data_IF_087688102260
#
_entry.id   IF_087688102260
#
_cell.length_a   1.000
_cell.length_b   1.000
_cell.length_c   1.000
_cell.angle_alpha   90.00
_cell.angle_beta   90.00
_cell.angle_gamma   90.00
#
_symmetry.space_group_name_H-M   'P 1'
#
loop_
_entity.id
_entity.type
_entity.pdbx_description
1 polymer ?
#
# COMPACT_ATOMS: atom_id res chain seq x y z
N UNK A 1 5.09 24.90 -21.01
CA UNK A 1 5.19 26.44 -22.03
C UNK A 1 6.35 27.01 -22.02
N UNK A 2 7.01 27.44 -21.12
CA UNK A 2 8.17 28.44 -20.78
C UNK A 2 9.67 27.60 -21.61
N UNK A 3 9.66 25.85 -21.04
CA UNK A 3 10.46 25.27 -21.53
C UNK A 3 10.45 25.30 -23.45
N UNK A 4 9.67 25.08 -23.70
CA UNK A 4 9.43 25.41 -25.27
C UNK A 4 9.63 26.10 -26.10
N UNK A 5 9.49 27.55 -25.46
CA UNK A 5 10.02 28.47 -26.19
C UNK A 5 11.77 29.01 -26.48
N UNK A 6 12.52 27.82 -25.94
CA UNK A 6 13.67 28.43 -25.67
C UNK A 6 14.04 29.85 -24.81
N UNK A 7 13.14 30.45 -23.57
CA UNK A 7 13.90 31.33 -23.62
C UNK A 7 13.96 30.91 -22.07
N UNK A 8 13.63 30.08 -21.34
CA UNK A 8 14.73 28.95 -20.64
C UNK A 8 15.13 27.54 -20.70
N UNK A 9 16.56 27.23 -21.26
CA UNK A 9 16.45 25.78 -21.56
C UNK A 9 16.94 25.59 -20.04
N UNK A 10 15.61 24.36 -19.84
CA UNK A 10 16.18 23.54 -18.71
C UNK A 10 15.18 23.80 -17.24
N UNK A 11 14.64 24.19 -17.52
CA UNK A 11 13.19 24.59 -16.31
C UNK A 11 12.59 23.42 -15.49
N UNK A 12 12.83 22.20 -16.19
CA UNK A 12 12.04 21.39 -15.62
C UNK A 12 13.48 20.47 -14.83
N UNK A 13 15.33 21.19 -14.86
CA UNK A 13 15.99 21.12 -13.79
C UNK A 13 15.81 21.71 -12.49
N UNK A 14 14.83 22.78 -12.44
CA UNK A 14 14.99 23.31 -11.39
C UNK A 14 14.14 22.69 -10.45
N UNK A 15 13.14 21.56 -11.11
CA UNK A 15 12.56 21.12 -10.40
C UNK A 15 13.17 19.73 -9.64
N UNK A 16 13.76 19.68 -8.21
CA UNK A 16 13.99 18.55 -7.66
C UNK A 16 13.25 17.04 -7.62
N UNK A 17 13.13 16.32 -8.60
CA UNK A 17 12.34 15.06 -8.70
C UNK A 17 13.16 14.15 -7.40
N UNK A 18 13.72 14.18 -7.01
CA UNK A 18 14.57 13.52 -6.22
C UNK A 18 15.52 12.38 -6.85
N UNK A 19 15.47 11.50 -5.81
CA UNK A 19 16.40 10.05 -6.24
C UNK A 19 15.41 8.88 -7.18
N UNK A 20 14.24 9.08 -7.53
CA UNK A 20 13.59 8.39 -8.33
C UNK A 20 13.02 9.19 -9.50
N UNK A 21 13.43 10.17 -9.72
CA UNK A 21 13.34 10.93 -10.85
C UNK A 21 12.60 10.41 -11.99
N UNK A 22 13.61 9.59 -12.74
CA UNK A 22 13.40 8.53 -13.39
C UNK A 22 12.26 7.65 -13.31
N UNK A 23 11.16 7.65 -12.63
CA UNK A 23 10.00 7.38 -12.43
C UNK A 23 8.53 8.47 -12.12
N UNK A 24 8.97 9.02 -10.69
CA UNK A 24 8.36 10.29 -10.84
C UNK A 24 8.23 11.51 -11.70
N UNK A 25 9.18 11.84 -12.85
CA UNK A 25 9.08 12.61 -13.96
C UNK A 25 7.74 12.11 -14.87
N UNK A 26 7.99 10.43 -15.34
CA UNK A 26 6.59 9.71 -15.96
C UNK A 26 5.64 9.56 -15.43
N UNK A 27 5.56 9.72 -14.24
CA UNK A 27 4.16 9.61 -13.25
C UNK A 27 3.76 10.59 -13.51
N UNK A 28 4.36 11.73 -13.37
CA UNK A 28 3.89 13.27 -13.43
C UNK A 28 3.22 13.81 -15.02
N UNK A 29 3.62 12.97 -15.50
CA UNK A 29 3.33 13.33 -17.35
C UNK A 29 1.54 12.72 -17.41
N UNK A 30 1.97 11.60 -17.06
CA UNK A 30 0.66 10.30 -16.99
C UNK A 30 -0.06 10.75 -15.87
N UNK A 31 -0.12 11.10 -14.98
CA UNK A 31 -0.81 12.04 -13.94
C UNK A 31 -1.56 13.45 -14.88
N UNK A 32 -0.85 14.07 -15.30
CA UNK A 32 -1.26 15.61 -15.81
C UNK A 32 -2.10 14.93 -17.25
N UNK A 33 -1.75 13.84 -17.74
CA UNK A 33 -2.85 13.73 -19.33
C UNK A 33 -4.14 13.25 -18.45
N UNK A 34 -4.07 12.06 -17.43
CA UNK A 34 -5.27 11.82 -16.56
C UNK A 34 -5.80 13.21 -15.79
N UNK A 35 -5.19 14.31 -15.50
CA UNK A 35 -5.58 15.04 -14.89
C UNK A 35 -6.86 16.00 -15.99
N UNK A 36 -6.30 16.03 -17.25
CA UNK A 36 -6.54 16.87 -18.60
C UNK A 36 -8.39 16.07 -18.79
N UNK A 37 -8.11 14.60 -18.83
CA UNK A 37 -9.32 14.17 -19.20
C UNK A 37 -10.51 14.02 -17.75
N UNK A 38 -9.96 13.71 -16.99
CA UNK A 38 -11.16 13.69 -15.44
C UNK A 38 -11.27 14.76 -14.84
N UNK A 39 -10.29 16.53 -15.19
CA UNK A 39 -10.69 17.47 -14.56
C UNK A 39 -10.49 17.50 -12.99
N UNK A 40 -10.04 16.44 -12.86
CA UNK A 40 -9.65 16.34 -11.04
C UNK A 40 -8.35 15.57 -10.30
N UNK A 41 -7.46 16.23 -10.01
CA UNK A 41 -6.33 15.43 -9.74
C UNK A 41 -6.53 14.25 -8.79
N UNK A 42 -7.36 14.67 -7.60
CA UNK A 42 -7.99 13.07 -7.35
C UNK A 42 -7.93 12.16 -7.77
N UNK A 43 -8.80 12.12 -8.61
CA UNK A 43 -9.67 11.38 -9.53
C UNK A 43 -8.52 10.95 -10.56
N UNK A 44 -7.76 11.70 -10.56
CA UNK A 44 -6.19 11.35 -11.84
C UNK A 44 -5.45 10.36 -10.91
N UNK A 45 -5.04 10.53 -9.61
CA UNK A 45 -4.54 9.65 -8.62
C UNK A 45 -4.97 8.23 -8.81
N UNK A 46 -6.67 8.32 -8.39
CA UNK A 46 -7.18 6.81 -8.69
C UNK A 46 -7.08 5.91 -9.90
N UNK A 47 -7.71 7.10 -11.13
CA UNK A 47 -6.91 6.69 -12.62
C UNK A 47 -5.40 5.88 -12.46
N UNK A 48 -4.67 6.97 -12.22
CA UNK A 48 -2.73 6.54 -12.10
C UNK A 48 -2.78 4.94 -11.81
N UNK A 49 -3.47 4.65 -10.27
CA UNK A 49 -3.54 3.72 -9.43
C UNK A 49 -3.87 2.55 -9.96
N UNK A 50 -5.03 2.57 -10.85
CA UNK A 50 -5.09 1.30 -11.70
C UNK A 50 -4.36 1.25 -12.51
N UNK A 51 -4.12 2.17 -13.36
CA UNK A 51 -3.17 1.93 -14.06
C UNK A 51 -1.89 1.29 -13.85
N UNK A 52 -1.26 1.65 -13.08
CA UNK A 52 0.44 1.18 -12.18
C UNK A 52 -0.45 -0.47 -12.09
N UNK A 53 -1.60 -0.51 -11.26
CA UNK A 53 -2.17 -2.29 -10.81
C UNK A 53 -1.91 -3.40 -11.95
N UNK A 54 -2.37 -2.32 -13.41
CA UNK A 54 -2.41 -3.10 -14.61
C UNK A 54 -1.22 -3.34 -15.08
N UNK A 55 -0.24 -1.97 -15.07
CA UNK A 55 1.54 -2.65 -15.42
C UNK A 55 1.26 -3.93 -14.95
N UNK A 56 1.48 -3.67 -13.58
CA UNK A 56 2.20 -4.73 -12.45
C UNK A 56 1.67 -5.84 -11.99
N UNK A 57 0.45 -5.64 -13.29
CA UNK A 57 -0.58 -6.85 -13.06
C UNK A 57 -0.02 -8.10 -12.83
N UNK A 58 0.89 -9.14 -14.28
CA UNK A 58 1.37 -9.88 -13.99
C UNK A 58 2.23 -10.31 -13.16
N UNK A 59 2.81 -9.39 -12.61
CA UNK A 59 4.15 -9.87 -11.37
C UNK A 59 3.56 -9.87 -10.67
N UNK A 60 2.70 -8.95 -9.80
CA UNK A 60 1.95 -8.97 -8.32
C UNK A 60 0.98 -10.21 -8.50
N UNK A 61 0.53 -10.79 -9.71
CA UNK A 61 -0.51 -11.79 -9.70
C UNK A 61 0.63 -13.39 -9.21
N UNK A 62 1.61 -13.43 -10.17
CA UNK A 62 2.94 -14.28 -9.42
C UNK A 62 3.16 -14.38 -7.92
N UNK A 63 2.96 -13.59 -7.33
CA UNK A 63 3.06 -13.28 -6.08
C UNK A 63 2.34 -13.84 -4.89
N UNK A 64 0.85 -13.59 -5.66
CA UNK A 64 -0.59 -13.94 -4.54
C UNK A 64 -0.26 -14.87 -5.27
N UNK A 65 -0.46 -15.52 -6.22
CA UNK A 65 -0.84 -17.47 -6.13
C UNK A 65 0.55 -17.87 -5.32
N UNK A 66 1.98 -17.35 -5.05
CA UNK A 66 3.03 -17.61 -4.60
C UNK A 66 2.24 -17.72 -2.76
N UNK A 67 1.68 -16.77 -2.37
CA UNK A 67 0.74 -16.48 -1.26
C UNK A 67 -0.36 -17.85 -0.97
N UNK A 68 -1.26 -17.78 -1.97
CA UNK A 68 -1.73 -18.72 -1.56
C UNK A 68 -1.43 -20.34 -1.29
N UNK A 69 -0.48 -20.59 -1.99
CA UNK A 69 0.00 -21.66 -2.12
C UNK A 69 0.64 -21.78 -0.48
N UNK A 70 1.37 -20.44 -0.04
CA UNK A 70 2.01 -20.44 1.06
C UNK A 70 1.16 -21.08 2.21
N UNK A 71 -0.35 -20.49 2.12
CA UNK A 71 -1.33 -20.28 3.10
C UNK A 71 -2.21 -21.92 3.26
N UNK A 72 -1.96 -22.52 2.19
CA UNK A 72 -1.99 -24.05 1.89
C UNK A 72 -1.41 -25.12 2.84
N UNK A 73 -0.24 -24.55 3.39
CA UNK A 73 1.18 -25.03 3.95
C UNK A 73 1.41 -24.87 5.00
N UNK A 74 0.55 -23.73 6.01
CA UNK A 74 0.23 -22.96 7.20
C UNK A 74 0.08 -24.08 8.32
N UNK A 75 -0.49 -25.48 7.93
CA UNK A 75 -0.72 -26.45 9.02
C UNK A 75 0.16 -27.00 9.19
N UNK A 76 1.25 -27.57 8.22
CA UNK A 76 2.54 -28.25 8.08
C UNK A 76 3.33 -27.63 8.69
N UNK A 77 3.48 -26.12 8.62
CA UNK A 77 4.53 -25.42 8.90
C UNK A 77 4.21 -25.14 10.76
N UNK A 78 2.92 -24.90 11.12
CA UNK A 78 2.80 -25.30 12.47
C UNK A 78 3.10 -26.50 13.24
N UNK A 79 2.63 -27.57 12.36
CA UNK A 79 3.56 -28.82 12.99
C UNK A 79 4.75 -28.54 13.37
N UNK A 80 5.56 -28.52 12.08
CA UNK A 80 6.89 -28.49 12.17
C UNK A 80 7.61 -27.51 13.63
N UNK A 81 6.89 -25.97 13.41
CA UNK A 81 6.88 -24.95 14.74
C UNK A 81 7.05 -26.41 15.87
N UNK A 82 6.03 -27.12 16.10
CA UNK A 82 5.14 -27.91 17.47
C UNK A 82 6.54 -29.14 17.52
N UNK A 83 6.65 -29.53 16.95
CA UNK A 83 8.00 -30.36 17.05
C UNK A 83 9.20 -30.21 17.29
N UNK A 84 9.74 -28.52 16.27
CA UNK A 84 11.40 -28.10 16.36
C UNK A 84 11.56 -27.23 17.06
N UNK A 85 10.88 -26.53 17.78
CA UNK A 85 10.55 -25.18 18.08
C UNK A 85 11.54 -24.73 19.19
N UNK A 86 12.18 -26.02 19.82
CA UNK A 86 13.69 -25.38 20.75
C UNK A 86 14.82 -25.59 19.90
N UNK A 87 14.51 -26.09 18.54
CA UNK A 87 16.07 -26.92 17.83
C UNK A 87 15.82 -26.24 16.85
N UNK A 88 16.22 -24.41 16.81
CA UNK A 88 15.66 -23.74 15.61
C UNK A 88 16.92 -24.18 14.65
N UNK A 89 18.05 -25.03 14.54
CA UNK A 89 18.51 -25.47 13.38
C UNK A 89 17.50 -26.52 12.58
N UNK A 90 17.54 -27.56 13.45
CA UNK A 90 16.46 -28.75 12.45
C UNK A 90 15.24 -27.33 12.01
N UNK A 91 14.76 -27.18 12.43
CA UNK A 91 13.26 -26.40 12.17
C UNK A 91 13.74 -25.26 11.18
N UNK A 92 14.84 -25.16 11.13
CA UNK A 92 14.73 -24.32 9.21
C UNK A 92 15.24 -25.38 8.57
N UNK A 93 15.93 -26.27 8.48
CA UNK A 93 16.72 -27.16 7.57
C UNK A 93 15.04 -27.83 6.91
N UNK A 94 13.84 -28.14 7.92
CA UNK A 94 12.88 -28.87 7.40
C UNK A 94 11.99 -27.51 6.80
N UNK A 95 11.90 -26.44 7.46
CA UNK A 95 11.14 -25.55 6.97
C UNK A 95 11.53 -25.45 5.59
N UNK A 96 13.22 -25.14 5.37
CA UNK A 96 13.96 -25.41 3.62
C UNK A 96 13.59 -26.38 2.79
N UNK A 97 13.25 -27.88 3.35
CA UNK A 97 13.03 -29.32 3.03
C UNK A 97 11.52 -29.17 2.62
N UNK A 98 10.29 -28.20 3.26
CA UNK A 98 9.07 -28.03 2.63
C UNK A 98 9.07 -27.00 1.92
N UNK A 99 10.21 -26.13 1.81
CA UNK A 99 9.61 -25.15 0.85
C UNK A 99 10.00 -25.63 -0.83
N UNK A 100 10.90 -26.09 -0.55
CA UNK A 100 11.89 -27.07 -1.97
C UNK A 100 10.73 -27.86 -2.42
N UNK A 101 9.66 -28.87 -1.33
CA UNK A 101 9.15 -29.86 -1.76
C UNK A 101 8.32 -29.33 -2.25
N UNK A 102 7.44 -28.36 -1.85
CA UNK A 102 5.99 -27.28 -2.53
C UNK A 102 6.41 -26.31 -3.02
N UNK A 103 7.67 -26.13 -3.73
CA UNK A 103 7.91 -25.22 -4.98
C UNK A 103 7.59 -23.88 -4.63
N UNK A 104 7.84 -23.40 -3.44
CA UNK A 104 7.17 -22.04 -2.38
C UNK A 104 8.62 -21.51 -2.40
N UNK A 105 8.46 -20.17 -2.99
CA UNK A 105 8.88 -18.69 -2.71
C UNK A 105 8.97 -18.05 -1.79
N UNK A 106 9.53 -17.74 -0.34
CA UNK A 106 9.08 -17.22 1.11
C UNK A 106 9.09 -15.46 0.15
N UNK A 107 10.11 -15.49 -0.51
CA UNK A 107 10.52 -14.13 -0.71
C UNK A 107 9.70 -13.51 -1.57
N UNK A 108 8.86 -14.21 -2.24
CA UNK A 108 7.94 -13.83 -3.34
C UNK A 108 6.25 -13.08 -2.50
N UNK A 109 6.43 -13.14 -1.34
CA UNK A 109 5.15 -12.50 -0.28
C UNK A 109 5.49 -11.30 -0.05
N UNK A 110 6.87 -11.03 -0.83
CA UNK A 110 7.12 -9.41 -0.47
C UNK A 110 7.18 -8.31 -1.20
N UNK A 111 7.25 -8.64 -2.61
CA UNK A 111 7.34 -8.54 -4.03
C UNK A 111 5.98 -7.29 -4.30
N UNK A 112 5.07 -7.65 -3.79
CA UNK A 112 3.79 -6.20 -4.01
C UNK A 112 4.63 -5.06 -3.39
N UNK A 113 5.24 -5.15 -1.86
CA UNK A 113 5.86 -3.91 -1.02
C UNK A 113 6.89 -3.42 -1.81
N UNK A 114 8.01 -4.32 -2.38
CA UNK A 114 9.18 -3.91 -3.08
C UNK A 114 9.15 -2.96 -4.41
N UNK A 115 7.63 -3.41 -4.96
CA UNK A 115 7.39 -2.64 -6.12
C UNK A 115 6.47 -1.45 -6.00
N UNK A 116 5.88 -1.33 -4.46
CA UNK A 116 5.03 -0.30 -4.23
C UNK A 116 6.30 0.97 -2.91
N UNK A 117 7.58 0.56 -3.10
CA UNK A 117 8.54 1.18 -2.51
C UNK A 117 8.68 2.63 -3.50
N UNK A 118 9.17 2.08 -4.49
CA UNK A 118 9.66 2.95 -5.90
C UNK A 118 8.79 4.31 -5.62
N UNK A 119 7.02 3.23 -6.43
CA UNK A 119 5.68 4.47 -6.83
C UNK A 119 5.64 5.34 -5.58
N UNK A 120 5.74 4.25 -4.26
CA UNK A 120 5.28 5.64 -2.49
C UNK A 120 6.23 6.89 -3.25
N UNK A 121 7.61 6.53 -3.35
CA UNK A 121 8.16 7.77 -3.49
C UNK A 121 8.28 8.59 -4.59
N UNK A 122 8.09 8.18 -5.42
CA UNK A 122 7.84 9.32 -6.68
C UNK A 122 6.48 9.73 -6.40
N UNK A 123 5.52 9.09 -6.45
CA UNK A 123 4.22 10.04 -6.17
C UNK A 123 4.60 10.86 -5.50
N UNK A 124 4.92 10.39 -4.05
CA UNK A 124 4.96 11.73 -2.99
C UNK A 124 6.01 12.60 -3.03
N UNK A 125 6.63 12.74 -4.28
CA UNK A 125 7.69 13.76 -5.07
C UNK A 125 7.14 14.29 -6.12
N UNK A 126 5.64 13.86 -6.38
CA UNK A 126 4.90 14.53 -7.14
C UNK A 126 3.90 15.48 -6.85
N UNK A 127 3.45 15.24 -5.44
CA UNK A 127 2.50 15.71 -4.82
C UNK A 127 3.12 16.69 -4.17
N UNK A 128 4.47 16.99 -3.50
CA UNK A 128 4.87 17.90 -2.94
C UNK A 128 5.75 19.27 -3.99
N UNK A 129 6.42 18.53 -4.85
CA UNK A 129 6.98 19.41 -5.80
C UNK A 129 6.16 20.33 -7.06
N UNK A 130 5.19 18.94 -7.47
CA UNK A 130 4.33 19.53 -8.77
C UNK A 130 3.34 21.04 -8.38
N UNK A 131 3.50 21.72 -8.68
CA UNK A 131 2.90 23.13 -8.57
C UNK A 131 1.72 22.76 -8.76
N UNK A 132 0.69 22.10 -9.89
CA UNK A 132 -0.29 22.56 -9.97
C UNK A 132 -0.57 21.12 -8.99
N UNK A 133 -0.44 20.68 -8.28
CA UNK A 133 -1.04 19.97 -6.81
C UNK A 133 -1.18 20.63 -5.95
N UNK A 134 -0.84 21.68 -5.95
CA UNK A 134 -0.56 22.78 -4.86
C UNK A 134 -2.04 23.29 -4.96
N UNK A 135 -3.07 23.17 -3.69
CA UNK A 135 -3.91 23.81 -3.88
C UNK A 135 -5.32 22.83 -4.40
N UNK A 136 -5.14 21.77 -5.01
CA UNK A 136 -6.05 20.77 -6.06
C UNK A 136 -6.57 20.10 -5.31
N UNK A 137 -8.03 20.65 -5.26
CA UNK A 137 -9.40 19.82 -4.76
C UNK A 137 -9.38 18.81 -5.24
N UNK A 138 -10.09 17.89 -4.51
CA UNK A 138 -10.19 16.46 -4.51
C UNK A 138 -12.36 16.35 -4.65
N UNK A 139 -12.28 15.71 -3.66
CA UNK A 139 -14.06 15.95 -3.27
C UNK A 139 -14.36 16.44 -1.65
N UNK A 140 -15.79 16.86 -1.50
CA UNK A 140 -16.10 17.11 -0.41
C UNK A 140 -15.20 18.12 0.51
N UNK A 141 -14.67 17.73 1.70
CA UNK A 141 -13.74 18.71 2.55
C UNK A 141 -12.39 19.09 1.94
N UNK A 142 -11.72 18.12 1.00
CA UNK A 142 -9.95 17.87 0.66
C UNK A 142 -10.43 19.27 -0.55
N UNK A 143 -9.71 20.11 0.16
CA UNK A 143 -9.51 21.16 -0.73
C UNK A 143 -7.94 21.44 -1.36
N UNK A 144 -6.82 20.26 -0.73
CA UNK A 144 -5.83 20.75 -1.01
C UNK A 144 -5.28 19.23 -0.95
N UNK A 145 -4.71 18.50 -2.17
CA UNK A 145 -4.22 17.45 -2.11
C UNK A 145 -3.04 17.22 -1.70
N UNK A 146 -2.01 18.23 -1.27
CA UNK A 146 -0.79 18.58 -1.36
C UNK A 146 -0.53 18.46 0.78
N UNK A 147 -2.16 18.97 1.30
CA UNK A 147 -1.94 19.23 2.61
C UNK A 147 -1.90 18.05 3.30
N UNK A 148 -1.89 18.19 4.44
CA UNK A 148 -2.81 16.89 5.40
C UNK A 148 -3.84 17.18 6.09
N UNK A 149 -4.85 15.82 6.34
CA UNK A 149 -6.13 16.02 5.79
C UNK A 149 -6.30 17.45 6.95
N UNK A 150 -7.55 17.91 6.36
CA UNK A 150 -8.11 18.67 7.71
C UNK A 150 -9.04 18.32 8.87
N UNK A 151 -9.84 17.28 8.15
CA UNK A 151 -10.20 16.67 9.46
C UNK A 151 -9.91 15.76 10.19
N UNK A 152 -10.37 15.03 10.81
CA UNK A 152 -9.87 13.77 12.20
C UNK A 152 -11.25 13.27 13.06
N UNK A 153 -10.93 11.83 13.18
CA UNK A 153 -11.96 11.44 14.16
C UNK A 153 -11.58 12.23 15.48
N UNK A 154 -10.71 12.75 16.19
CA UNK A 154 -10.42 13.27 17.10
C UNK A 154 -11.35 14.23 17.15
N UNK A 155 -11.62 15.33 16.40
CA UNK A 155 -12.75 16.57 16.28
C UNK A 155 -14.27 16.42 16.07
N UNK A 156 -14.35 14.84 15.82
CA UNK A 156 -15.43 14.24 15.74
C UNK A 156 -15.74 15.15 14.09
N UNK A 157 -14.68 14.80 13.14
CA UNK A 157 -14.91 15.18 11.85
C UNK A 157 -15.15 16.78 11.47
N UNK A 158 -14.62 17.95 12.40
CA UNK A 158 -14.76 19.29 12.17
C UNK A 158 -15.89 20.06 13.45
N UNK A 159 -16.76 18.83 13.88
CA UNK A 159 -17.71 19.27 14.93
C UNK A 159 -17.80 19.81 15.97
N UNK A 160 -16.12 19.36 16.35
CA UNK A 160 -15.69 20.07 17.71
C UNK A 160 -14.57 20.77 17.40
N UNK A 161 -14.92 22.20 17.96
CA UNK A 161 -13.61 23.26 17.64
C UNK A 161 -12.58 22.97 18.63
N UNK A 162 -12.07 21.74 18.40
CA UNK A 162 -10.32 21.56 18.82
C UNK A 162 -9.54 21.22 17.57
N UNK A 163 -8.18 21.81 17.58
CA UNK A 163 -7.31 21.69 17.07
C UNK A 163 -6.41 19.97 17.64
N UNK A 164 -6.53 19.11 17.32
CA UNK A 164 -5.63 17.65 17.58
C UNK A 164 -4.43 18.02 17.11
N UNK A 165 -3.61 17.87 17.95
CA UNK A 165 -1.99 17.24 17.39
C UNK A 165 -2.04 16.61 16.02
N UNK A 166 -0.60 17.20 14.95
CA UNK A 166 -0.79 16.65 13.52
C UNK A 166 -1.18 14.70 14.01
N UNK A 167 0.05 14.25 14.78
CA UNK A 167 -0.34 12.77 14.68
C UNK A 167 -1.53 12.25 14.82
N UNK A 168 -2.68 12.92 15.68
CA UNK A 168 -4.01 12.67 15.71
C UNK A 168 -5.16 12.81 14.76
N UNK A 169 -4.22 13.79 13.25
CA UNK A 169 -4.98 14.44 12.46
C UNK A 169 -5.29 12.75 11.36
N UNK A 170 -6.29 11.69 11.82
CA UNK A 170 -6.67 10.54 11.50
C UNK A 170 -8.21 10.83 10.65
N UNK A 171 -8.29 11.58 9.56
CA UNK A 171 -9.58 11.72 8.66
C UNK A 171 -10.00 10.76 8.08
N UNK A 172 -11.11 10.63 7.21
CA UNK A 172 -11.85 8.92 6.64
C UNK A 172 -10.78 8.54 5.88
N UNK A 173 -9.94 8.85 5.34
CA UNK A 173 -9.10 8.35 4.63
C UNK A 173 -7.99 7.44 4.88
N UNK A 174 -7.81 8.16 6.01
CA UNK A 174 -6.88 7.41 7.14
C UNK A 174 -7.65 6.14 7.82
N UNK A 175 -8.57 6.04 8.17
CA UNK A 175 -9.16 5.07 8.69
C UNK A 175 -9.27 4.13 7.44
N UNK A 176 -9.79 4.54 6.46
CA UNK A 176 -9.57 3.33 5.57
C UNK A 176 -8.47 2.60 5.41
N UNK A 177 -7.84 3.30 4.77
CA UNK A 177 -5.92 2.98 5.11
C UNK A 177 -5.81 2.13 5.83
N UNK A 178 -6.19 2.38 7.25
CA UNK A 178 -5.94 1.07 8.41
C UNK A 178 -6.35 0.54 7.76
N UNK A 179 -7.90 0.18 7.83
CA UNK A 179 -9.35 -0.85 7.83
C UNK A 179 -8.04 -1.74 6.67
N UNK A 180 -7.75 -1.14 5.26
CA UNK A 180 -7.76 -2.20 4.23
C UNK A 180 -6.48 -2.71 4.54
N UNK A 181 -5.59 -2.23 4.90
CA UNK A 181 -3.96 -2.72 5.75
C UNK A 181 -4.11 -3.85 6.72
N UNK A 182 -5.27 -3.62 7.67
CA UNK A 182 -5.54 -4.60 8.44
C UNK A 182 -5.94 -5.99 7.64
N UNK A 183 -7.28 -5.46 6.80
CA UNK A 183 -7.83 -6.66 5.81
C UNK A 183 -6.65 -7.35 5.04
N UNK A 184 -5.60 -6.75 4.73
CA UNK A 184 -4.25 -7.29 4.07
C UNK A 184 -3.76 -8.45 4.54
N UNK A 185 -3.11 -7.59 6.37
CA UNK A 185 -2.20 -8.95 7.01
C UNK A 185 -3.17 -10.00 7.59
N UNK A 186 -4.77 -10.09 7.06
CA UNK A 186 -5.35 -10.89 8.08
C UNK A 186 -5.29 -12.14 6.45
N UNK A 187 -5.11 -11.66 5.34
CA UNK A 187 -5.12 -12.28 4.02
C UNK A 187 -4.06 -12.87 3.66
N UNK A 188 -2.65 -12.33 4.57
CA UNK A 188 -1.29 -12.75 4.26
C UNK A 188 -0.92 -13.74 4.93
N UNK A 189 -0.36 -14.82 4.62
CA UNK A 189 0.25 -16.20 5.46
C UNK A 189 1.17 -15.51 6.82
N UNK A 190 0.18 -16.14 7.95
CA UNK A 190 0.83 -15.63 8.72
C UNK A 190 2.50 -16.29 9.01
N UNK A 191 3.36 -14.99 9.83
CA UNK A 191 5.07 -15.19 9.62
C UNK A 191 5.05 -16.43 10.64
N UNK A 192 6.16 -17.60 10.74
CA UNK A 192 6.28 -17.95 11.21
C UNK A 192 7.23 -17.88 12.77
N UNK A 193 8.05 -16.98 12.62
CA UNK A 193 8.81 -15.95 13.90
C UNK A 193 7.20 -14.98 15.06
N UNK A 194 7.34 -15.48 15.97
CA UNK A 194 6.71 -14.85 17.03
C UNK A 194 6.73 -13.13 16.95
N UNK A 195 7.95 -12.91 17.01
CA UNK A 195 8.19 -11.15 16.64
C UNK A 195 7.50 -10.54 15.81
N UNK A 196 7.85 -11.18 14.85
CA UNK A 196 7.41 -10.93 13.21
C UNK A 196 6.15 -10.78 13.26
N UNK A 197 4.98 -11.77 13.67
CA UNK A 197 4.03 -12.07 13.40
C UNK A 197 3.18 -11.12 14.78
N UNK A 198 4.02 -10.44 16.11
CA UNK A 198 3.31 -8.84 16.76
C UNK A 198 3.84 -8.10 16.11
N UNK A 199 5.20 -7.77 15.56
CA UNK A 199 5.06 -6.89 14.65
C UNK A 199 4.22 -6.45 13.26
N UNK A 200 3.52 -7.38 12.99
CA UNK A 200 2.83 -7.28 11.64
C UNK A 200 1.35 -7.16 12.17
N UNK A 201 1.09 -7.28 13.44
CA UNK A 201 -0.32 -7.03 13.84
C UNK A 201 -0.09 -5.97 14.50
N UNK A 202 0.38 -4.87 14.90
CA UNK A 202 0.67 -3.17 15.24
C UNK A 202 0.92 -2.49 14.12
N UNK A 203 1.50 -3.06 13.46
CA UNK A 203 2.05 -2.15 11.84
C UNK A 203 0.87 -2.05 11.51
N UNK A 204 -0.65 -1.90 11.28
CA UNK A 204 -1.47 -1.48 10.43
C UNK A 204 -1.49 0.17 11.49
N UNK A 205 -1.90 -0.35 13.05
CA UNK A 205 -1.81 0.85 13.87
C UNK A 205 -1.32 2.26 13.80
N UNK A 206 -0.04 1.65 13.85
CA UNK A 206 1.51 2.74 13.75
C UNK A 206 1.47 3.16 12.47
N UNK A 207 0.91 2.64 11.25
CA UNK A 207 1.11 2.98 10.03
C UNK A 207 -0.17 4.21 9.64
N UNK A 208 -1.55 4.50 10.45
CA UNK A 208 -2.14 5.32 11.00
C UNK A 208 -1.75 6.50 11.07
N UNK A 209 -1.50 6.45 12.56
CA UNK A 209 -0.54 7.08 12.94
C UNK A 209 0.52 8.02 12.15
N UNK A 210 1.74 7.46 11.38
CA UNK A 210 2.39 7.97 10.50
C UNK A 210 1.73 8.68 9.25
N UNK A 211 0.87 8.01 8.61
CA UNK A 211 0.53 8.97 7.54
C UNK A 211 -0.59 10.21 7.77
N UNK A 212 -0.70 10.26 8.96
CA UNK A 212 -1.28 11.30 9.77
C UNK A 212 -0.45 12.60 9.29
N UNK A 213 0.85 12.80 9.33
CA UNK A 213 1.94 13.83 8.56
C UNK A 213 1.94 14.11 7.07
N UNK A 214 1.63 12.77 6.04
CA UNK A 214 1.86 12.78 5.18
C UNK A 214 0.64 14.22 4.28
N UNK A 215 0.65 14.53 2.97
CA UNK A 215 -0.39 14.71 1.98
C UNK A 215 -1.42 13.89 2.18
N UNK A 216 -2.48 14.29 2.36
CA UNK A 216 -3.96 13.79 2.13
C UNK A 216 -4.28 12.91 0.50
N UNK A 217 -3.59 13.63 -0.20
CA UNK A 217 -3.44 12.60 -1.33
C UNK A 217 -2.90 11.15 -1.90
N UNK A 218 -2.00 11.17 -0.89
CA UNK A 218 -1.08 9.87 -0.87
C UNK A 218 -1.93 9.32 -0.02
N UNK A 219 -2.33 9.58 1.29
CA UNK A 219 -3.16 8.51 1.74
C UNK A 219 -4.60 8.02 0.80
N UNK A 220 -5.17 8.40 0.49
CA UNK A 220 -6.41 8.52 -0.71
C UNK A 220 -5.57 7.50 -1.71
N UNK A 221 -4.49 7.43 -2.22
CA UNK A 221 -3.48 6.51 -3.12
C UNK A 221 -3.37 5.40 -2.36
N UNK A 222 -3.28 5.46 -1.15
CA UNK A 222 -2.37 3.90 -0.46
C UNK A 222 -3.97 3.52 0.00
N UNK A 223 -5.44 4.30 0.50
CA UNK A 223 -6.32 3.73 0.75
C UNK A 223 -6.79 2.72 -0.37
N UNK A 224 -6.86 3.49 -1.43
CA UNK A 224 -7.50 2.91 -2.76
C UNK A 224 -6.29 1.88 -3.57
N UNK A 225 -4.90 2.47 -3.57
CA UNK A 225 -4.30 0.96 -4.08
C UNK A 225 -4.75 -0.48 -2.96
N UNK A 226 -4.79 0.16 -1.67
CA UNK A 226 -5.35 -0.97 -0.38
C UNK A 226 -6.14 -2.16 -1.27
N UNK A 227 -7.92 -0.75 -1.47
CA UNK A 227 -8.71 -1.76 -1.84
C UNK A 227 -8.70 -2.49 -3.04
N UNK A 228 -7.73 -1.97 -4.18
CA UNK A 228 -7.51 -2.90 -5.06
C UNK A 228 -6.72 -3.99 -4.90
N UNK A 229 -5.67 -3.87 -3.96
CA UNK A 229 -4.82 -5.05 -3.65
C UNK A 229 -5.77 -6.40 -2.94
N UNK A 230 -6.69 -6.25 -2.31
CA UNK A 230 -7.43 -7.26 -1.60
C UNK A 230 -8.00 -8.09 -2.55
N UNK A 231 -8.89 -6.78 -3.43
CA UNK A 231 -9.88 -7.71 -4.97
C UNK A 231 -9.14 -8.06 -5.41
N UNK A 232 -7.88 -7.88 -6.04
CA UNK A 232 -6.92 -8.73 -6.88
C UNK A 232 -6.72 -9.81 -5.99
N UNK A 233 -6.09 -9.74 -4.46
CA UNK A 233 -5.56 -11.11 -3.78
C UNK A 233 -7.12 -12.39 -3.79
N UNK A 234 -8.02 -11.79 -3.14
CA UNK A 234 -9.48 -12.50 -3.04
C UNK A 234 -9.10 -13.37 -4.52
N UNK A 235 -9.18 -12.28 -5.53
CA UNK A 235 -10.06 -12.73 -6.80
C UNK A 235 -8.70 -14.28 -6.45
N UNK A 236 -7.47 -14.15 -6.74
CA UNK A 236 -6.57 -15.53 -7.11
C UNK A 236 -6.52 -16.48 -6.29
N UNK A 237 -7.03 -15.78 -4.38
CA UNK A 237 -6.93 -16.89 -4.11
C UNK A 237 -8.11 -17.76 -3.87
N UNK A 238 -9.45 -17.09 -4.06
CA UNK A 238 -10.83 -18.09 -4.40
C UNK A 238 -10.28 -18.92 -6.06
N UNK A 239 -9.24 -18.35 -6.89
CA UNK A 239 -9.11 -19.17 -8.28
C UNK A 239 -8.16 -20.13 -7.62
N UNK A 240 -7.43 -20.21 -6.37
CA UNK A 240 -6.05 -21.02 -6.35
C UNK A 240 -7.43 -21.98 -5.57
N UNK A 241 -8.72 -21.95 -5.13
CA UNK A 241 -9.24 -22.98 -4.16
C UNK A 241 -8.40 -22.82 -2.57
N UNK A 242 -8.10 -21.73 -2.26
CA UNK A 242 -7.62 -21.13 -0.81
C UNK A 242 -8.81 -20.60 -0.01
N UNK A 243 -8.87 -21.42 0.76
CA UNK A 243 -9.80 -20.78 1.90
C UNK A 243 -9.58 -18.62 2.60
N UNK A 244 -10.81 -17.95 1.96
CA UNK A 244 -10.30 -16.81 2.60
C UNK A 244 -10.37 -16.41 4.01
N UNK A 245 -9.32 -16.07 4.82
CA UNK A 245 -10.03 -16.18 6.19
C UNK A 245 -10.89 -15.04 6.78
N UNK A 246 -10.96 -14.39 5.72
CA UNK A 246 -12.47 -12.95 6.23
C UNK A 246 -14.10 -14.66 6.23
N UNK A 247 -14.41 -15.06 5.51
CA UNK A 247 -14.84 -15.88 5.74
C UNK A 247 -15.14 -17.19 6.39
N UNK A 248 -13.80 -17.57 6.96
CA UNK A 248 -13.68 -18.58 7.44
C UNK A 248 -14.35 -18.50 8.77
N UNK A 249 -15.27 -19.30 9.15
CA UNK A 249 -15.91 -19.51 10.22
C UNK A 249 -15.32 -19.77 11.54
N UNK A 250 -15.11 -19.15 12.51
CA UNK A 250 -14.17 -19.15 13.51
C UNK A 250 -14.88 -20.20 14.44
N UNK A 251 -14.12 -21.48 13.62
CA UNK A 251 -14.42 -22.96 14.75
C UNK A 251 -13.70 -22.68 16.15
N UNK A 252 -14.89 -22.37 17.06
CA UNK A 252 -14.87 -22.27 18.30
C UNK A 252 -13.84 -23.37 19.07
N UNK A 253 -12.68 -23.06 19.53
CA UNK A 253 -12.47 -23.96 20.76
C UNK A 253 -13.17 -24.19 21.32
#
# INVERSE_FOLDING_TARGET
>A
EYSDNNIFNRLDLIIDWGWFYFLAKPLFYVLDILFSFSGNFGVAILLLTILIKVVFFPVVNRSYVQMAKMRKVQPEITKLRELYGDDRQKMALEMQSLYKKEELKPLSGCLPVLIQIPVFFALYNVLLVALEMRHAPFIGWIKDLSAPDPISLFNGFGLINWEPPQILMIGVFHILFGLTFLLQTKLNPAPPDPIQKTLFTWMPILMVFIAANFPVGLVIYWAWNGILSIMQQMYIMKKQGTEIALFAKSEKE
#
